data_IF_549919674169
#
_entry.id   IF_549919674169
#
_cell.length_a   1.000
_cell.length_b   1.000
_cell.length_c   1.000
_cell.angle_alpha   90.00
_cell.angle_beta   90.00
_cell.angle_gamma   90.00
#
_symmetry.space_group_name_H-M   'P 1'
#
loop_
_entity.id
_entity.type
_entity.pdbx_description
1 polymer ?
#
# COMPACT_ATOMS: atom_id res chain seq x y z
N UNK A 1 -6.39 22.00 14.68
CA UNK A 1 -6.25 22.29 13.91
C UNK A 1 -5.77 21.39 12.73
N UNK A 2 -6.63 20.68 12.09
CA UNK A 2 -6.31 19.85 11.37
C UNK A 2 -5.45 20.59 9.52
N UNK A 3 -4.55 20.34 9.11
CA UNK A 3 -3.67 21.16 8.25
C UNK A 3 -4.39 20.68 7.30
N UNK A 4 -4.87 21.74 6.65
CA UNK A 4 -5.59 21.90 5.29
C UNK A 4 -4.72 21.13 4.34
N UNK A 5 -3.07 20.49 4.13
CA UNK A 5 -2.60 20.44 3.41
C UNK A 5 -3.36 19.00 2.76
N UNK A 6 -3.09 19.03 1.23
CA UNK A 6 -3.40 17.79 0.42
C UNK A 6 -1.81 17.12 1.27
N UNK A 7 -1.98 15.56 1.01
CA UNK A 7 -0.89 14.78 1.67
C UNK A 7 -0.46 14.08 -0.16
N UNK A 8 0.86 14.13 -0.24
CA UNK A 8 1.40 13.64 -1.33
C UNK A 8 2.24 12.09 -0.53
N UNK A 9 1.65 11.30 -2.09
CA UNK A 9 1.96 9.93 -1.75
C UNK A 9 2.58 9.16 -3.04
N UNK A 10 3.62 8.43 -2.55
CA UNK A 10 4.54 7.18 -3.59
C UNK A 10 4.54 5.95 -3.66
N UNK A 11 3.94 5.38 -4.52
CA UNK A 11 3.38 4.19 -4.25
C UNK A 11 4.83 3.28 -5.23
N UNK A 12 5.16 2.18 -4.96
CA UNK A 12 5.82 1.01 -5.35
C UNK A 12 5.37 -0.33 -5.70
N UNK A 13 5.24 -1.38 -7.01
CA UNK A 13 3.96 -2.31 -6.79
C UNK A 13 5.82 -3.57 -7.21
N UNK A 14 6.48 -3.03 -8.04
CA UNK A 14 7.51 -3.77 -8.35
C UNK A 14 7.41 -4.55 -9.66
N UNK A 15 6.40 -4.50 -10.45
CA UNK A 15 5.90 -5.56 -11.49
C UNK A 15 6.81 -4.75 -12.53
N UNK A 16 7.52 -6.15 -13.03
CA UNK A 16 8.40 -6.13 -14.25
C UNK A 16 7.83 -7.13 -15.40
N UNK A 17 6.56 -6.84 -15.98
CA UNK A 17 6.26 -7.56 -16.94
C UNK A 17 7.43 -7.58 -18.66
N UNK A 18 7.14 -8.19 -19.72
CA UNK A 18 8.26 -8.58 -20.63
C UNK A 18 8.02 -7.46 -21.41
N UNK A 19 7.31 -6.31 -21.14
CA UNK A 19 6.98 -4.59 -21.63
C UNK A 19 7.64 -3.95 -21.03
N UNK A 20 8.11 -4.28 -19.86
CA UNK A 20 8.54 -3.29 -19.05
C UNK A 20 10.38 -3.10 -18.50
N UNK A 21 11.01 -2.36 -17.51
CA UNK A 21 12.29 -2.38 -17.23
C UNK A 21 12.62 -3.55 -16.49
N UNK A 22 14.09 -3.74 -16.75
CA UNK A 22 14.76 -5.13 -16.03
C UNK A 22 13.96 -4.89 -14.49
N UNK A 23 14.07 -5.73 -13.33
CA UNK A 23 13.58 -6.12 -12.01
C UNK A 23 14.73 -5.38 -11.83
N UNK A 24 16.21 -5.43 -11.66
CA UNK A 24 17.08 -4.66 -10.94
C UNK A 24 16.92 -3.34 -11.17
N UNK A 25 17.03 -2.73 -12.39
CA UNK A 25 16.55 -1.18 -12.50
C UNK A 25 15.60 -0.31 -11.46
N UNK A 26 14.48 -1.16 -11.69
CA UNK A 26 13.22 -0.96 -11.15
C UNK A 26 13.36 -0.76 -9.25
N UNK A 27 14.17 -2.15 -9.13
CA UNK A 27 14.24 -1.85 -7.23
C UNK A 27 15.48 -0.71 -7.29
N UNK A 28 16.40 -0.35 -7.95
CA UNK A 28 17.05 1.00 -7.86
C UNK A 28 16.57 1.80 -8.19
N UNK A 29 16.03 2.43 -9.14
CA UNK A 29 15.06 3.26 -9.02
C UNK A 29 14.03 3.56 -7.79
N UNK A 30 13.73 2.41 -7.25
CA UNK A 30 12.58 2.61 -6.29
C UNK A 30 13.03 3.25 -5.26
N UNK A 31 14.46 2.97 -4.36
CA UNK A 31 15.02 3.41 -3.68
C UNK A 31 15.74 4.86 -4.05
N UNK A 32 16.08 4.96 -5.34
CA UNK A 32 16.60 6.64 -5.81
C UNK A 32 15.17 7.65 -4.90
N UNK A 33 14.55 7.19 -5.67
CA UNK A 33 12.62 7.47 -6.24
C UNK A 33 12.08 8.11 -4.74
N UNK A 34 12.16 7.13 -4.14
CA UNK A 34 11.76 7.04 -2.27
C UNK A 34 12.70 8.65 -1.91
N UNK A 35 14.19 8.76 -2.01
CA UNK A 35 14.78 9.67 -1.40
C UNK A 35 14.48 10.92 -2.08
N UNK A 36 14.34 11.31 -3.06
CA UNK A 36 14.06 12.49 -4.03
C UNK A 36 12.40 12.82 -3.33
N UNK A 37 11.61 11.76 -3.09
CA UNK A 37 9.85 12.40 -2.80
C UNK A 37 10.23 12.48 -1.41
N UNK A 38 11.04 11.75 -0.48
CA UNK A 38 11.05 12.04 1.05
C UNK A 38 11.55 13.70 1.15
N UNK A 39 12.60 14.12 0.15
CA UNK A 39 13.78 15.29 0.06
C UNK A 39 12.49 16.34 -0.40
N UNK A 40 11.55 16.07 -0.93
CA UNK A 40 10.80 17.08 -1.76
C UNK A 40 9.48 16.76 -1.15
N UNK A 41 9.26 16.61 0.60
CA UNK A 41 8.30 16.62 1.04
C UNK A 41 7.01 15.81 0.57
N UNK A 42 7.15 14.05 0.04
CA UNK A 42 6.00 13.47 0.24
C UNK A 42 6.05 12.81 1.58
N UNK A 43 4.63 12.70 2.14
CA UNK A 43 4.18 12.75 3.31
C UNK A 43 4.54 10.96 3.65
N UNK A 44 4.22 10.10 2.55
CA UNK A 44 3.71 8.50 2.67
C UNK A 44 4.70 8.00 1.48
N UNK A 45 5.25 6.96 1.44
CA UNK A 45 5.35 5.71 0.81
C UNK A 45 5.15 4.53 0.94
N UNK A 46 4.39 4.01 -0.17
CA UNK A 46 3.59 3.02 -0.04
C UNK A 46 4.15 1.58 -1.23
N UNK A 47 4.06 0.13 -0.46
CA UNK A 47 4.52 -0.85 -0.49
C UNK A 47 3.13 -1.97 -0.87
N UNK A 48 2.60 -2.51 -1.43
CA UNK A 48 2.08 -3.46 -1.45
C UNK A 48 2.78 -5.00 -1.93
N UNK A 49 1.99 -6.03 -1.31
CA UNK A 49 2.41 -7.23 -1.28
C UNK A 49 1.71 -8.51 -2.07
N UNK A 50 2.34 -9.05 -3.40
CA UNK A 50 1.21 -10.16 -3.77
C UNK A 50 2.82 -11.45 -4.07
N UNK A 51 2.34 -12.57 -4.03
CA UNK A 51 3.05 -13.61 -4.26
C UNK A 51 2.56 -14.01 -5.35
N UNK A 52 3.88 -15.24 -6.04
CA UNK A 52 3.67 -16.05 -6.94
C UNK A 52 3.08 -15.21 -8.40
N UNK A 53 3.07 -13.59 -8.04
CA UNK A 53 2.58 -12.98 -9.86
C UNK A 53 3.74 -13.67 -10.80
N UNK A 54 3.43 -13.75 -11.84
CA UNK A 54 4.86 -13.51 -13.15
C UNK A 54 5.04 -12.42 -13.59
N UNK A 55 5.16 -12.09 -12.96
CA UNK A 55 5.73 -10.57 -13.48
C UNK A 55 6.18 -9.99 -12.47
N UNK A 56 6.12 -10.25 -11.53
CA UNK A 56 7.22 -10.19 -10.37
C UNK A 56 6.95 -9.08 -9.27
N UNK A 57 5.58 -9.35 -8.99
CA UNK A 57 4.49 -8.07 -7.82
C UNK A 57 5.54 -8.43 -6.54
N UNK A 58 6.18 -7.15 -6.03
CA UNK A 58 6.70 -7.37 -4.51
C UNK A 58 5.89 -8.42 -3.70
N UNK A 59 6.81 -9.20 -3.41
CA UNK A 59 6.55 -10.37 -2.51
C UNK A 59 7.27 -10.21 -1.27
N UNK A 60 7.92 -9.21 -0.74
CA UNK A 60 8.62 -8.81 0.27
C UNK A 60 8.86 -7.36 0.93
N UNK A 61 7.64 -7.11 1.05
CA UNK A 61 7.38 -5.67 1.60
C UNK A 61 8.14 -5.25 2.88
N UNK A 62 8.60 -6.11 3.67
CA UNK A 62 9.37 -5.68 4.51
C UNK A 62 10.49 -5.71 4.15
N UNK A 63 11.17 -6.59 3.18
CA UNK A 63 13.05 -6.28 2.94
C UNK A 63 12.95 -5.08 2.08
N UNK A 64 12.14 -4.80 0.95
CA UNK A 64 12.03 -3.84 0.31
C UNK A 64 11.94 -1.90 1.14
N UNK A 65 10.98 -2.53 1.79
CA UNK A 65 10.68 -1.31 3.30
C UNK A 65 11.75 -1.24 4.14
N UNK A 66 13.01 -2.01 4.36
CA UNK A 66 14.22 -1.86 4.94
C UNK A 66 14.91 -0.82 3.87
N UNK A 67 14.94 -1.37 2.88
CA UNK A 67 15.94 -0.36 2.08
C UNK A 67 15.34 1.21 1.87
N UNK A 68 13.93 1.50 1.36
CA UNK A 68 13.50 2.60 1.56
C UNK A 68 13.54 3.23 2.73
N UNK A 69 13.36 2.82 3.98
CA UNK A 69 13.59 3.20 5.24
C UNK A 69 14.55 4.37 5.38
N UNK A 70 15.93 3.37 5.17
CA UNK A 70 17.21 3.54 5.04
C UNK A 70 17.58 4.78 4.25
N UNK A 71 17.05 4.98 3.16
CA UNK A 71 17.12 6.14 2.27
C UNK A 71 16.56 7.41 2.90
N UNK A 72 15.26 6.99 3.58
CA UNK A 72 14.30 8.25 3.95
C UNK A 72 14.65 8.88 5.28
N UNK A 73 14.03 10.18 5.80
CA UNK A 73 14.16 10.77 7.06
C UNK A 73 12.50 11.17 7.37
N UNK A 74 11.79 11.48 6.53
CA UNK A 74 10.47 12.05 7.24
C UNK A 74 9.20 11.61 6.84
N UNK A 75 9.14 10.83 5.53
CA UNK A 75 7.63 10.10 5.24
C UNK A 75 7.58 8.92 6.09
N UNK A 76 6.59 8.38 5.99
CA UNK A 76 5.96 7.34 6.57
C UNK A 76 6.00 6.44 5.72
N UNK A 77 6.92 5.26 6.43
CA UNK A 77 6.75 3.92 5.34
C UNK A 77 5.34 2.85 5.44
N UNK A 78 4.90 3.14 4.48
CA UNK A 78 3.65 2.39 4.40
C UNK A 78 3.48 0.98 4.01
N UNK A 79 3.65 -0.38 4.53
CA UNK A 79 3.54 -1.73 4.39
C UNK A 79 1.90 -2.10 3.82
N UNK A 80 1.67 -1.52 2.44
CA UNK A 80 -0.15 -1.43 2.20
C UNK A 80 -0.93 -2.25 1.35
N UNK A 81 -0.98 -3.37 1.36
CA UNK A 81 -1.22 -4.22 2.83
C UNK A 81 -0.08 -5.51 2.80
N UNK A 82 0.12 -6.12 4.21
CA UNK A 82 0.65 -7.14 3.62
C UNK A 82 -0.54 -8.18 4.28
N UNK A 83 0.07 -9.64 3.71
CA UNK A 83 -0.97 -10.57 3.70
C UNK A 83 -0.81 -11.46 5.13
N UNK A 84 -0.78 -11.20 6.20
CA UNK A 84 -0.14 -11.29 7.40
C UNK A 84 -0.67 -12.91 7.93
N UNK A 85 -1.84 -13.41 6.93
CA UNK A 85 -1.96 -14.78 7.52
C UNK A 85 -0.83 -16.10 6.70
N UNK A 86 0.31 -15.66 5.93
CA UNK A 86 0.94 -16.19 4.91
C UNK A 86 2.58 -16.42 5.55
N UNK A 87 2.39 -15.86 7.06
CA UNK A 87 3.76 -15.40 7.64
C UNK A 87 3.76 -16.23 9.08
N UNK A 88 5.08 -16.32 9.58
CA UNK A 88 5.25 -16.80 10.65
C UNK A 88 4.73 -15.47 11.54
N UNK A 89 3.59 -15.42 12.82
CA UNK A 89 3.57 -14.66 13.29
C UNK A 89 5.00 -13.91 14.22
N UNK A 90 5.91 -15.28 15.02
CA UNK A 90 6.73 -14.33 15.34
C UNK A 90 8.00 -14.16 14.93
N UNK A 91 8.44 -14.51 14.10
CA UNK A 91 8.97 -13.95 12.39
C UNK A 91 8.49 -12.41 11.98
N UNK A 92 7.09 -12.37 12.15
CA UNK A 92 6.83 -11.30 11.61
C UNK A 92 6.76 -10.42 12.57
N UNK A 93 6.77 -10.61 13.49
CA UNK A 93 7.05 -9.31 15.25
C UNK A 93 8.38 -9.19 15.02
N UNK A 94 9.38 -9.69 14.65
CA UNK A 94 10.68 -9.82 14.56
C UNK A 94 10.75 -8.75 13.56
N UNK A 95 10.87 -8.96 12.26
CA UNK A 95 11.10 -8.38 10.90
C UNK A 95 10.29 -6.98 11.11
N UNK A 96 9.08 -6.84 11.59
CA UNK A 96 8.73 -5.59 11.85
C UNK A 96 9.33 -4.60 13.05
N UNK A 97 9.89 -5.05 13.97
CA UNK A 97 10.22 -4.69 15.01
C UNK A 97 11.83 -4.36 14.78
N UNK A 98 11.75 -4.81 13.65
CA UNK A 98 13.85 -4.16 13.31
C UNK A 98 13.78 -3.16 12.42
N UNK A 99 12.39 -3.25 11.44
CA UNK A 99 11.94 -2.52 10.11
C UNK A 99 11.51 -1.23 10.86
N UNK A 100 11.13 -1.24 12.20
CA UNK A 100 10.47 0.08 13.24
C UNK A 100 11.65 1.00 13.53
N UNK A 101 12.90 0.11 13.99
CA UNK A 101 14.09 0.87 14.18
C UNK A 101 14.92 1.08 13.14
N UNK A 102 14.88 0.84 11.74
CA UNK A 102 15.25 1.28 10.98
C UNK A 102 14.71 2.79 10.35
N UNK A 103 13.08 2.31 10.13
CA UNK A 103 12.51 3.37 10.19
C UNK A 103 12.33 4.54 11.00
N UNK A 104 12.74 4.41 11.92
CA UNK A 104 12.51 5.31 13.52
C UNK A 104 11.46 5.76 13.48
N UNK A 105 10.87 4.73 13.55
CA UNK A 105 9.35 4.95 14.49
C UNK A 105 8.14 5.44 13.05
N UNK A 106 8.68 5.51 11.65
CA UNK A 106 7.76 6.29 10.99
C UNK A 106 7.35 4.68 9.91
N UNK A 107 7.00 3.81 10.80
CA UNK A 107 6.68 2.77 10.29
C UNK A 107 4.60 2.85 10.48
N UNK A 108 4.18 2.20 9.35
CA UNK A 108 2.52 2.08 9.37
C UNK A 108 2.58 0.88 8.45
N UNK A 109 1.95 -0.08 9.09
CA UNK A 109 1.58 -1.56 8.63
C UNK A 109 0.10 -2.00 8.68
N UNK A 110 -0.24 -2.21 7.26
CA UNK A 110 -1.62 -2.67 7.13
C UNK A 110 -1.67 -4.17 6.98
N UNK A 111 -2.09 -4.79 8.07
CA UNK A 111 -2.43 -6.11 7.96
C UNK A 111 -4.34 -6.65 7.15
N UNK A 112 -3.44 -7.60 6.10
CA UNK A 112 -4.96 -7.74 5.33
C UNK A 112 -4.46 -9.79 5.11
N UNK A 113 -5.78 -10.00 5.00
CA UNK A 113 -6.38 -11.44 4.85
C UNK A 113 -5.98 -11.80 3.51
N UNK A 114 -5.61 -11.02 2.94
CA UNK A 114 -5.67 -11.19 1.03
C UNK A 114 -6.74 -11.51 0.43
N UNK A 115 -6.93 -11.84 -0.38
CA UNK A 115 -8.21 -12.63 -1.33
C UNK A 115 -7.88 -13.59 -2.44
N UNK A 116 -6.56 -13.97 -3.11
CA UNK A 116 -5.88 -14.74 -3.65
C UNK A 116 -5.75 -15.88 -2.93
N UNK A 117 -6.88 -17.62 -3.22
CA UNK A 117 -6.38 -18.76 -2.71
C UNK A 117 -5.47 -19.06 -3.14
N UNK A 118 -4.59 -18.92 -4.64
CA UNK A 118 -3.49 -19.46 -4.68
C UNK A 118 -2.60 -19.23 -3.75
N UNK A 119 -2.35 -17.99 -3.89
CA UNK A 119 -1.20 -17.15 -2.52
C UNK A 119 -0.78 -18.02 -1.57
N UNK A 120 -2.59 -18.65 -0.76
CA UNK A 120 -2.25 -19.84 0.58
C UNK A 120 -1.81 -20.82 -0.20
N UNK A 121 -2.77 -21.47 -0.84
CA UNK A 121 -2.11 -22.65 -1.59
C UNK A 121 -0.48 -22.61 -1.36
N UNK A 122 0.22 -21.68 -2.28
CA UNK A 122 1.83 -21.83 -2.75
C UNK A 122 2.37 -21.85 -0.68
N UNK A 123 1.78 -21.17 -0.27
CA UNK A 123 2.51 -21.22 1.77
C UNK A 123 1.70 -22.43 2.43
N UNK A 124 1.20 -23.77 2.01
CA UNK A 124 0.46 -24.40 2.66
C UNK A 124 -0.73 -23.96 3.60
N UNK A 125 -1.23 -22.73 3.55
CA UNK A 125 -1.95 -21.87 4.30
C UNK A 125 -3.60 -22.12 4.36
N UNK A 126 -4.36 -22.19 5.26
CA UNK A 126 -6.11 -22.51 5.13
C UNK A 126 -7.12 -20.98 4.93
N UNK A 127 -6.85 -21.12 3.34
CA UNK A 127 -7.98 -19.72 2.69
C UNK A 127 -9.11 -19.78 3.54
N UNK A 128 -9.71 -20.21 4.00
CA UNK A 128 -11.34 -19.84 4.48
C UNK A 128 -11.17 -19.77 6.18
N UNK A 129 -10.19 -20.02 6.76
CA UNK A 129 -9.67 -19.09 8.11
C UNK A 129 -9.44 -17.96 8.38
N UNK A 130 -9.18 -17.35 6.90
CA UNK A 130 -8.02 -16.17 6.82
C UNK A 130 -8.36 -14.59 7.88
N UNK A 131 -9.75 -14.84 7.89
CA UNK A 131 -10.31 -13.35 8.29
C UNK A 131 -9.57 -14.22 10.35
N UNK A 132 -10.19 -15.01 11.09
CA UNK A 132 -9.85 -15.58 11.96
C UNK A 132 -8.24 -15.70 12.15
N UNK A 133 -7.12 -16.24 11.04
CA UNK A 133 -5.94 -16.05 11.26
C UNK A 133 -5.43 -14.46 11.50
N UNK A 134 -5.94 -13.40 10.72
CA UNK A 134 -5.43 -12.26 10.81
C UNK A 134 -6.09 -11.45 12.33
N UNK A 135 -7.08 -12.00 13.32
CA UNK A 135 -7.00 -11.65 14.79
C UNK A 135 -5.86 -11.89 15.20
N UNK A 136 -5.69 -13.57 15.14
CA UNK A 136 -5.04 -14.41 16.18
C UNK A 136 -3.15 -13.82 15.69
N UNK A 137 -2.91 -13.68 14.33
CA UNK A 137 -1.84 -12.70 14.18
C UNK A 137 -1.70 -11.34 14.65
N UNK A 138 -2.41 -10.36 15.13
CA UNK A 138 -2.96 -8.91 14.91
C UNK A 138 -2.54 -9.43 16.72
N UNK A 139 -3.14 -9.98 17.28
CA UNK A 139 -2.86 -10.61 19.05
C UNK A 139 -1.69 -10.86 19.41
N UNK A 140 -0.78 -12.03 18.58
CA UNK A 140 0.47 -12.68 18.88
C UNK A 140 1.35 -10.97 18.50
N UNK A 141 1.30 -9.95 17.66
CA UNK A 141 2.05 -9.10 17.11
C UNK A 141 1.77 -7.93 18.09
N UNK A 142 0.77 -7.88 18.69
CA UNK A 142 0.74 -6.91 20.11
C UNK A 142 1.32 -7.35 21.32
N UNK A 143 1.39 -8.40 21.55
CA UNK A 143 2.11 -8.91 22.83
C UNK A 143 3.61 -9.43 22.29
N UNK A 144 3.99 -9.39 21.37
CA UNK A 144 5.12 -9.73 21.10
C UNK A 144 5.76 -8.67 21.45
N UNK A 145 5.43 -7.38 20.83
CA UNK A 145 5.88 -5.98 21.07
C UNK A 145 6.18 -5.69 22.48
N UNK A 146 5.82 -6.36 23.25
CA UNK A 146 5.67 -5.68 24.62
C UNK A 146 7.09 -6.05 24.96
N UNK A 147 8.15 -6.65 24.37
CA UNK A 147 9.27 -7.51 24.70
C UNK A 147 8.91 -8.22 25.81
N UNK A 148 8.14 -8.47 26.95
CA UNK A 148 7.89 -9.64 27.44
C UNK A 148 7.59 -11.33 27.04
N UNK A 149 8.11 -11.77 28.28
CA UNK A 149 7.68 -13.35 27.52
C UNK A 149 6.23 -13.37 27.91
N UNK A 150 5.68 -14.51 26.23
CA UNK A 150 4.18 -14.54 26.83
C UNK A 150 4.24 -15.84 26.68
N UNK A 151 2.99 -16.66 26.55
CA UNK A 151 2.37 -18.34 26.25
C UNK A 151 1.88 -18.06 25.11
N UNK A 152 2.36 -19.01 23.99
CA UNK A 152 2.32 -18.97 22.68
C UNK A 152 2.26 -20.81 21.92
N UNK A 153 1.21 -21.17 21.59
CA UNK A 153 1.54 -22.27 21.30
C UNK A 153 1.88 -24.07 22.22
N UNK A 154 1.65 -23.45 23.59
CA UNK A 154 1.98 -24.51 24.43
C UNK A 154 3.43 -24.00 24.70
N UNK A 155 3.91 -23.34 24.89
CA UNK A 155 5.14 -22.83 24.84
C UNK A 155 5.45 -21.02 25.60
N UNK A 156 6.65 -21.17 26.37
CA UNK A 156 7.18 -19.68 26.73
C UNK A 156 8.11 -19.12 25.62
N UNK A 157 7.70 -17.92 24.84
CA UNK A 157 8.19 -17.33 24.04
C UNK A 157 8.02 -15.64 24.59
N UNK A 158 9.63 -15.05 23.62
CA UNK A 158 9.73 -13.79 23.62
C UNK A 158 10.48 -13.24 22.19
N UNK A 159 9.83 -12.13 21.87
CA UNK A 159 10.37 -11.46 20.94
C UNK A 159 11.47 -10.14 21.04
N UNK A 160 12.22 -10.01 20.42
CA UNK A 160 13.39 -8.81 20.83
C UNK A 160 14.17 -8.64 19.26
N UNK A 161 14.26 -7.31 19.15
CA UNK A 161 13.86 -6.20 20.31
C UNK A 161 12.75 -5.59 20.57
N UNK A 162 12.36 -5.33 21.28
CA UNK A 162 11.24 -4.07 21.25
C UNK A 162 10.90 -3.53 19.60
N UNK A 163 10.20 -2.57 19.78
CA UNK A 163 10.09 -2.05 18.21
C UNK A 163 10.57 -0.27 18.95
N UNK A 164 10.62 0.55 17.65
CA UNK A 164 11.39 2.02 18.35
C UNK A 164 9.88 2.58 18.87
N UNK A 165 9.17 2.27 18.17
CA UNK A 165 7.77 2.69 18.70
C UNK A 165 7.20 2.01 19.65
N UNK A 166 6.97 2.72 20.84
CA UNK A 166 6.65 1.91 22.30
C UNK A 166 4.87 1.95 21.70
N UNK A 167 4.78 0.14 21.90
CA UNK A 167 3.59 -0.54 22.05
C UNK A 167 3.40 -1.05 20.66
N UNK A 168 4.49 -0.47 19.62
CA UNK A 168 4.43 -1.35 17.94
C UNK A 168 4.52 -0.16 16.83
N UNK A 169 4.81 -0.64 15.59
CA UNK A 169 4.26 0.62 14.95
C UNK A 169 2.89 0.66 14.51
N UNK A 170 1.96 1.35 13.96
CA UNK A 170 1.03 1.58 13.53
C UNK A 170 0.81 0.57 13.29
N UNK A 171 -0.50 0.13 13.30
CA UNK A 171 -1.19 -1.27 12.74
C UNK A 171 -2.52 -0.89 12.21
N UNK A 172 -3.09 -0.56 11.27
CA UNK A 172 -4.58 -0.75 10.24
C UNK A 172 -4.40 -2.23 9.84
N UNK A 173 -5.55 -2.37 9.49
CA UNK A 173 -6.33 -3.18 8.73
C UNK A 173 -6.98 -3.32 7.35
N UNK A 174 -6.80 -3.72 6.54
CA UNK A 174 -7.05 -3.91 5.36
C UNK A 174 -8.73 -4.56 4.96
N UNK A 175 -9.53 -4.58 4.41
CA UNK A 175 -10.55 -5.00 4.19
C UNK A 175 -11.69 -4.75 3.03
N UNK A 176 -12.37 -5.32 2.37
CA UNK A 176 -13.30 -5.21 1.47
C UNK A 176 -14.61 -5.50 2.05
N UNK A 177 -14.83 -6.07 2.67
CA UNK A 177 -16.15 -6.99 3.75
C UNK A 177 -16.68 -5.86 4.95
N UNK A 178 -18.11 -6.34 5.47
CA UNK A 178 -18.32 -5.59 6.70
C UNK A 178 -17.71 -6.34 8.08
N UNK A 179 -17.43 -7.40 7.85
CA UNK A 179 -16.99 -8.36 9.16
C UNK A 179 -15.38 -7.77 9.58
N UNK A 180 -14.82 -7.62 8.04
CA UNK A 180 -12.97 -6.63 8.11
C UNK A 180 -13.05 -5.38 8.57
N UNK A 181 -14.57 -4.60 8.57
CA UNK A 181 -14.42 -3.32 9.15
C UNK A 181 -14.82 -3.07 10.84
N UNK A 182 -15.26 -4.03 11.06
CA UNK A 182 -15.59 -3.75 12.22
C UNK A 182 -14.49 -4.69 13.40
N UNK A 183 -14.02 -6.07 12.24
CA UNK A 183 -12.30 -6.44 13.10
C UNK A 183 -11.57 -5.45 12.97
N UNK A 184 -11.63 -4.13 12.11
CA UNK A 184 -10.47 -3.17 12.22
C UNK A 184 -11.02 -2.13 13.64
N UNK A 185 -12.29 -1.74 13.35
CA UNK A 185 -12.35 -1.27 15.06
C UNK A 185 -11.85 -1.69 16.43
N UNK A 186 -12.13 -3.31 16.59
CA UNK A 186 -12.50 -4.10 17.75
C UNK A 186 -10.34 -4.08 17.97
N UNK A 187 -9.38 -4.24 16.99
CA UNK A 187 -7.92 -4.53 16.99
C UNK A 187 -6.75 -4.19 16.70
N UNK A 188 -7.43 -2.94 15.74
CA UNK A 188 -6.63 -2.34 14.98
C UNK A 188 -6.30 -1.03 15.39
N UNK A 189 -5.30 0.05 15.17
CA UNK A 189 -5.62 1.52 15.09
C UNK A 189 -6.39 2.31 14.00
N UNK A 190 -6.77 1.40 12.73
CA UNK A 190 -7.58 2.14 11.87
C UNK A 190 -7.68 1.16 10.99
N UNK A 191 -8.65 1.21 9.38
CA UNK A 191 -9.09 0.75 8.65
C UNK A 191 -8.80 1.44 7.47
N UNK A 192 -8.17 0.49 6.82
CA UNK A 192 -7.94 0.89 4.92
C UNK A 192 -8.46 0.45 4.23
N UNK A 193 -9.72 1.67 3.91
CA UNK A 193 -10.31 1.26 2.80
C UNK A 193 -10.92 2.08 2.06
N UNK A 194 -11.57 2.29 0.50
CA UNK A 194 -11.74 3.13 -0.42
C UNK A 194 -13.16 3.43 -0.11
N UNK A 195 -13.95 2.10 0.02
CA UNK A 195 -15.64 2.49 0.27
C UNK A 195 -16.05 3.03 1.44
N UNK A 196 -16.93 4.36 1.07
CA UNK A 196 -17.55 4.93 2.51
C UNK A 196 -18.43 4.01 3.36
N UNK A 197 -19.18 2.98 2.67
CA UNK A 197 -20.01 2.27 3.58
C UNK A 197 -19.51 1.65 4.26
N UNK A 198 -18.04 0.70 3.97
CA UNK A 198 -17.31 0.24 4.97
C UNK A 198 -16.53 0.98 6.08
N UNK A 199 -15.95 2.23 5.31
CA UNK A 199 -15.73 3.16 6.53
C UNK A 199 -17.18 3.42 7.53
N UNK A 200 -18.22 3.71 6.98
CA UNK A 200 -19.35 4.01 7.92
C UNK A 200 -19.67 2.69 9.36
N UNK A 201 -19.50 1.50 8.49
CA UNK A 201 -19.75 0.43 9.78
C UNK A 201 -18.44 0.36 10.55
N UNK A 202 -17.47 0.58 10.02
CA UNK A 202 -15.61 0.76 11.01
C UNK A 202 -16.21 1.76 11.98
N UNK A 203 -17.02 3.27 12.02
CA UNK A 203 -16.85 4.43 12.77
C UNK A 203 -17.67 3.98 13.74
N UNK A 204 -18.91 3.09 13.05
CA UNK A 204 -20.03 2.60 14.20
C UNK A 204 -19.76 1.57 15.34
N UNK A 205 -18.96 0.70 14.74
CA UNK A 205 -18.35 -0.67 15.52
C UNK A 205 -17.45 0.64 16.70
N UNK A 206 -16.56 1.18 16.00
CA UNK A 206 -15.59 2.01 17.07
C UNK A 206 -15.97 2.71 18.22
N UNK A 207 -17.19 3.72 17.81
CA UNK A 207 -17.87 4.24 19.17
C UNK A 207 -18.85 3.40 19.43
N UNK A 208 -19.04 2.70 19.28
CA UNK A 208 -19.68 0.94 20.35
C UNK A 208 -18.96 0.91 21.21
N UNK A 209 -17.93 0.89 21.02
CA UNK A 209 -16.33 0.75 21.59
C UNK A 209 -15.53 1.46 22.55
N UNK A 210 -16.53 2.98 22.27
CA UNK A 210 -15.75 3.97 23.12
C UNK A 210 -14.30 4.46 22.39
N UNK A 211 -13.93 4.22 21.07
CA UNK A 211 -13.03 4.29 20.37
C UNK A 211 -13.55 5.57 19.22
N UNK A 212 -12.24 6.62 19.41
CA UNK A 212 -12.25 7.16 18.53
C UNK A 212 -11.84 7.03 17.34
N UNK A 213 -12.75 6.59 15.89
CA UNK A 213 -12.40 6.65 14.45
C UNK A 213 -10.89 7.61 14.40
N UNK A 214 -10.48 6.18 13.42
CA UNK A 214 -9.52 7.32 12.40
C UNK A 214 -10.04 8.29 11.09
N UNK A 215 -10.09 9.39 10.75
CA UNK A 215 -10.39 10.22 9.71
C UNK A 215 -10.48 9.34 8.61
N UNK A 216 -12.04 9.63 8.03
CA UNK A 216 -11.89 9.07 6.16
C UNK A 216 -10.67 9.89 5.69
N UNK A 217 -9.97 9.82 4.44
CA UNK A 217 -9.55 10.58 3.17
C UNK A 217 -10.04 10.42 1.78
N UNK A 218 -10.58 11.29 1.36
CA UNK A 218 -10.66 11.44 -0.15
C UNK A 218 -9.53 11.13 -1.03
N UNK A 219 -9.19 9.93 -1.72
CA UNK A 219 -8.39 9.71 -2.17
C UNK A 219 -8.31 10.29 -3.65
N UNK A 220 -7.52 10.87 -4.16
CA UNK A 220 -6.70 10.90 -5.79
C UNK A 220 -6.95 9.45 -6.48
N UNK A 221 -6.86 9.66 -7.92
CA UNK A 221 -6.36 8.77 -8.50
C UNK A 221 -5.39 8.23 -7.42
N UNK A 222 -5.23 6.67 -7.69
CA UNK A 222 -4.34 6.18 -7.19
C UNK A 222 -2.60 5.56 -7.93
N UNK A 223 -3.24 5.33 -9.42
CA UNK A 223 -2.32 5.22 -10.35
C UNK A 223 -2.47 6.67 -11.27
N UNK A 224 -1.96 7.67 -10.94
CA UNK A 224 -1.98 9.01 -11.58
C UNK A 224 -0.64 8.71 -12.15
N UNK A 225 -0.46 9.66 -13.06
CA UNK A 225 0.72 10.27 -14.55
C UNK A 225 0.50 11.65 -15.10
N UNK A 226 1.59 12.01 -14.33
CA UNK A 226 2.13 14.28 -14.49
C UNK A 226 2.73 14.31 -15.72
N UNK A 227 1.52 14.48 -16.90
CA UNK A 227 2.74 14.82 -17.89
C UNK A 227 2.53 16.51 -18.64
N UNK A 228 3.12 17.26 -18.94
CA UNK A 228 2.54 17.99 -19.85
C UNK A 228 1.92 18.45 -21.36
N UNK A 229 2.38 17.08 -22.22
CA UNK A 229 0.92 16.72 -22.81
C UNK A 229 0.49 15.46 -22.59
N UNK A 230 -0.68 15.43 -22.57
CA UNK A 230 -1.45 14.18 -21.75
C UNK A 230 -1.36 13.24 -23.14
N UNK A 231 -1.66 13.31 -24.38
CA UNK A 231 -1.48 12.22 -25.18
C UNK A 231 -0.29 11.34 -24.90
N UNK A 232 0.81 13.08 -25.22
CA UNK A 232 2.08 12.28 -25.64
C UNK A 232 2.48 11.38 -24.25
N UNK A 233 1.82 11.71 -22.66
CA UNK A 233 1.64 11.00 -21.34
C UNK A 233 1.47 9.57 -21.56
N UNK A 234 -0.40 9.68 -22.24
CA UNK A 234 -0.71 8.36 -22.68
C UNK A 234 0.05 7.92 -23.03
N UNK A 235 0.88 7.89 -24.69
CA UNK A 235 1.64 7.03 -25.74
C UNK A 235 2.67 6.24 -24.27
N UNK A 236 2.62 6.74 -23.60
CA UNK A 236 4.18 6.36 -22.90
C UNK A 236 3.48 5.11 -21.70
N UNK A 237 2.34 5.68 -21.24
CA UNK A 237 2.05 4.32 -19.91
C UNK A 237 1.03 4.09 -20.33
N UNK A 238 0.57 3.80 -21.47
CA UNK A 238 -0.88 3.01 -21.75
C UNK A 238 -0.57 1.88 -21.24
N UNK A 239 0.32 0.83 -22.48
CA UNK A 239 0.88 -0.60 -22.06
C UNK A 239 1.01 -0.98 -20.38
N UNK A 240 1.49 -0.39 -19.58
CA UNK A 240 1.57 -0.49 -18.87
C UNK A 240 0.66 -0.19 -17.39
N UNK A 241 -0.29 0.72 -17.56
CA UNK A 241 -1.65 0.78 -17.12
C UNK A 241 -2.59 -0.38 -17.43
N UNK A 242 -2.61 -0.80 -18.38
CA UNK A 242 -3.36 -1.89 -18.81
C UNK A 242 -2.98 -3.29 -18.65
N UNK A 243 -1.52 -3.44 -18.99
CA UNK A 243 -1.37 -4.51 -17.71
C UNK A 243 -1.16 -4.50 -15.93
N UNK A 244 -1.04 -3.63 -15.95
CA UNK A 244 -1.61 -3.27 -14.09
C UNK A 244 -3.11 -3.30 -13.91
N UNK A 245 -4.14 -2.66 -14.54
CA UNK A 245 -5.30 -3.10 -14.30
C UNK A 245 -5.99 -4.54 -14.85
N UNK A 246 -5.44 -5.23 -15.77
CA UNK A 246 -5.59 -6.07 -16.16
C UNK A 246 -5.46 -7.55 -15.48
N UNK A 247 -4.43 -7.37 -14.70
CA UNK A 247 -3.22 -8.45 -13.53
C UNK A 247 -4.77 -8.66 -11.95
N UNK A 248 -4.73 -7.20 -11.50
CA UNK A 248 -5.67 -6.70 -10.65
C UNK A 248 -7.02 -7.09 -10.88
N UNK A 249 -7.69 -6.62 -12.13
CA UNK A 249 -8.87 -6.98 -12.68
C UNK A 249 -8.86 -8.79 -12.89
N UNK A 250 -7.88 -9.23 -13.14
CA UNK A 250 -7.93 -10.95 -13.40
C UNK A 250 -8.05 -11.62 -12.07
N UNK A 251 -6.96 -10.89 -10.85
CA UNK A 251 -7.52 -11.46 -9.92
C UNK A 251 -8.56 -11.14 -8.83
N UNK A 252 -9.28 -10.10 -9.16
CA UNK A 252 -10.43 -9.68 -8.27
C UNK A 252 -11.36 -10.60 -8.96
N UNK A 253 -11.68 -11.05 -10.13
CA UNK A 253 -12.41 -11.74 -10.99
C UNK A 253 -12.32 -13.38 -10.45
N UNK A 254 -11.01 -13.47 -10.90
CA UNK A 254 -10.99 -14.95 -10.14
C UNK A 254 -11.30 -15.75 -8.39
N UNK A 255 -11.28 -14.16 -7.85
CA UNK A 255 -11.57 -14.22 -6.48
C UNK A 255 -12.93 -14.17 -6.28
N UNK A 256 -14.16 -13.74 -7.13
CA UNK A 256 -14.81 -13.45 -6.78
C UNK A 256 -15.84 -14.26 -8.02
N UNK A 257 -15.37 -14.64 -9.06
CA UNK A 257 -16.05 -15.53 -10.09
C UNK A 257 -15.00 -16.46 -10.52
N UNK A 258 -15.00 -17.77 -9.91
CA UNK A 258 -13.91 -18.88 -10.39
C UNK A 258 -14.35 -19.51 -11.52
N UNK A 259 -13.50 -19.72 -12.45
CA UNK A 259 -14.09 -20.26 -13.54
C UNK A 259 -15.02 -19.61 -15.02
N UNK A 260 -14.88 -18.60 -15.03
CA UNK A 260 -15.32 -17.40 -15.81
C UNK A 260 -14.58 -16.77 -16.53
N UNK A 261 -14.22 -16.67 -18.13
CA UNK A 261 -13.41 -16.05 -18.70
C UNK A 261 -13.51 -14.57 -17.78
N UNK A 262 -12.07 -13.56 -18.08
CA UNK A 262 -11.85 -12.56 -18.17
C UNK A 262 -11.72 -11.55 -18.60
N UNK A 263 -12.49 -10.24 -18.94
CA UNK A 263 -12.38 -9.68 -19.37
C UNK A 263 -11.74 -8.49 -20.13
N UNK A 264 -10.60 -8.87 -20.33
CA UNK A 264 -9.37 -8.02 -20.28
C UNK A 264 -9.82 -6.06 -21.39
N UNK A 265 -9.29 -5.27 -20.14
CA UNK A 265 -9.14 -3.78 -20.84
C UNK A 265 -7.79 -3.98 -21.99
N UNK A 266 -8.28 -3.32 -23.41
CA UNK A 266 -7.32 -3.39 -24.57
C UNK A 266 -6.68 -1.83 -24.81
N UNK A 267 -7.58 -0.90 -24.40
CA UNK A 267 -7.45 0.95 -24.78
C UNK A 267 -7.68 1.61 -23.85
N UNK A 268 -7.50 2.91 -23.54
CA UNK A 268 -7.53 3.93 -23.24
C UNK A 268 -9.08 3.93 -22.87
N UNK A 269 -9.75 3.74 -23.84
CA UNK A 269 -11.19 4.04 -23.03
C UNK A 269 -11.76 2.66 -22.09
N UNK A 270 -11.16 2.17 -21.90
CA UNK A 270 -11.25 1.01 -21.06
C UNK A 270 -11.22 1.45 -19.67
N UNK A 271 -10.41 2.10 -19.64
CA UNK A 271 -9.47 3.04 -18.09
C UNK A 271 -10.51 4.19 -17.53
N UNK A 272 -11.18 4.77 -18.62
CA UNK A 272 -12.00 5.76 -18.24
C UNK A 272 -13.11 5.67 -16.92
N UNK A 273 -12.69 6.53 -16.25
CA UNK A 273 -13.55 7.06 -15.03
C UNK A 273 -13.01 5.60 -13.81
N UNK A 274 -11.70 5.39 -14.14
CA UNK A 274 -10.87 4.20 -13.21
C UNK A 274 -9.55 5.14 -12.18
N UNK A 275 -8.89 4.65 -11.53
CA UNK A 275 -8.00 5.03 -10.93
C UNK A 275 -6.45 5.43 -11.80
N UNK A 276 -6.67 4.70 -12.92
CA UNK A 276 -5.64 4.79 -14.15
C UNK A 276 -5.89 6.32 -15.00
N UNK A 277 -4.64 7.33 -14.61
CA UNK A 277 -4.96 8.73 -15.12
C UNK A 277 -3.58 9.57 -15.46
N UNK A 278 -3.57 9.99 -16.73
CA UNK A 278 -2.59 10.74 -16.98
C UNK A 278 -3.28 12.01 -16.89
N UNK A 279 -2.67 12.93 -16.29
CA UNK A 279 -3.06 14.54 -15.79
C UNK A 279 -2.35 15.35 -16.06
N UNK A 280 -2.35 17.04 -16.49
CA UNK A 280 -1.68 18.48 -16.35
C UNK A 280 -0.78 18.54 -15.19
N UNK A 281 0.11 19.14 -14.63
CA UNK A 281 -0.11 19.71 -13.49
C UNK A 281 -1.07 20.79 -12.95
N UNK A 282 -2.30 21.50 -14.10
CA UNK A 282 -3.09 22.11 -13.54
C UNK A 282 -4.28 20.93 -13.28
N UNK A 283 -4.42 20.26 -13.74
CA UNK A 283 -5.56 19.12 -13.54
C UNK A 283 -5.05 18.00 -12.19
N UNK A 284 -3.84 18.52 -12.32
CA UNK A 284 -2.89 17.53 -10.79
C UNK A 284 -3.37 18.28 -9.79
N UNK A 285 -3.18 19.90 -10.06
CA UNK A 285 -3.11 20.81 -8.85
C UNK A 285 -4.83 20.98 -8.57
N UNK A 286 -6.04 20.92 -9.74
CA UNK A 286 -7.63 21.10 -9.25
C UNK A 286 -7.88 19.70 -8.63
N UNK A 287 -7.46 18.55 -8.45
CA UNK A 287 -7.62 16.98 -8.33
C UNK A 287 -7.12 17.41 -6.63
N UNK A 288 -5.45 17.96 -6.23
CA UNK A 288 -5.53 18.33 -4.96
C UNK A 288 -6.23 19.63 -4.12
N UNK A 289 -7.16 20.45 -4.63
CA UNK A 289 -8.51 21.13 -3.92
C UNK A 289 -9.59 20.17 -3.80
N UNK A 290 -9.89 18.95 -4.06
CA UNK A 290 -11.15 18.11 -4.13
C UNK A 290 -10.59 16.91 -3.21
N UNK A 291 -9.08 16.90 -3.23
CA UNK A 291 -8.69 15.28 -2.68
C UNK A 291 -8.02 15.53 -1.52
N UNK A 292 -8.22 14.79 -0.11
CA UNK A 292 -7.35 14.91 1.06
C UNK A 292 -5.65 14.28 0.44
N UNK A 293 -5.72 13.27 0.06
CA UNK A 293 -4.82 12.67 -1.04
C UNK A 293 -4.71 12.81 -1.97
N UNK A 294 -3.09 12.57 -2.77
CA UNK A 294 -2.78 12.71 -4.08
C UNK A 294 -1.23 11.31 -4.15
N UNK A 295 -1.85 10.82 -5.54
CA UNK A 295 -0.77 9.76 -5.79
C UNK A 295 0.10 9.18 -6.73
N UNK A 296 1.05 9.27 -6.41
CA UNK A 296 2.10 9.07 -8.01
C UNK A 296 2.78 7.60 -8.28
N UNK A 297 2.42 6.98 -8.80
CA UNK A 297 3.12 5.63 -9.23
C UNK A 297 3.89 5.09 -9.98
N UNK A 298 5.61 6.13 -9.94
CA UNK A 298 6.24 6.42 -11.30
C UNK A 298 6.68 4.89 -11.53
N UNK A 299 6.67 3.64 -11.10
CA UNK A 299 7.33 2.38 -11.99
C UNK A 299 6.12 1.57 -11.99
N UNK A 300 4.79 1.63 -12.39
CA UNK A 300 3.65 0.83 -12.30
C UNK A 300 4.15 0.11 -13.30
N UNK A 301 3.11 -0.99 -13.31
CA UNK A 301 3.88 -1.84 -14.52
C UNK A 301 4.69 -2.17 -14.97
N UNK A 302 6.05 -2.07 -14.38
CA UNK A 302 7.38 -2.10 -14.60
C UNK A 302 7.74 -0.32 -16.04
N UNK A 303 6.92 0.65 -15.65
CA UNK A 303 7.33 1.61 -16.64
C UNK A 303 8.99 1.89 -16.28
N UNK A 304 9.25 2.31 -17.36
CA UNK A 304 10.95 2.50 -17.38
C UNK A 304 11.08 3.59 -16.63
N UNK A 305 11.89 3.70 -15.77
CA UNK A 305 12.24 4.92 -14.38
C UNK A 305 12.72 6.35 -15.09
N UNK A 306 13.64 6.41 -16.62
CA UNK A 306 13.41 7.42 -16.79
C UNK A 306 12.34 8.29 -17.26
N UNK A 307 10.93 7.95 -17.54
CA UNK A 307 10.07 7.98 -17.97
C UNK A 307 9.23 8.12 -16.79
N UNK A 308 9.56 7.52 -15.46
CA UNK A 308 8.81 7.38 -14.18
C UNK A 308 9.20 8.61 -13.73
N UNK A 309 10.54 9.17 -13.59
CA UNK A 309 11.53 10.18 -13.22
C UNK A 309 10.56 11.07 -13.50
N UNK A 310 10.23 11.78 -14.84
CA UNK A 310 9.71 13.06 -15.87
C UNK A 310 8.44 13.41 -15.03
N UNK A 311 7.08 12.35 -14.88
CA UNK A 311 6.27 12.68 -13.96
C UNK A 311 6.47 12.85 -12.38
N UNK A 312 7.48 11.89 -11.63
CA UNK A 312 7.84 12.40 -10.42
C UNK A 312 7.97 13.70 -10.15
N UNK A 313 8.82 13.73 -11.04
CA UNK A 313 9.73 15.17 -10.57
C UNK A 313 8.40 16.78 -11.21
N UNK A 314 7.40 16.54 -12.27
CA UNK A 314 6.82 17.68 -12.59
C UNK A 314 5.71 17.18 -11.13
N UNK A 315 5.06 16.39 -10.55
CA UNK A 315 4.57 16.55 -9.79
C UNK A 315 5.27 17.37 -8.57
N UNK A 316 6.82 17.05 -8.27
CA UNK A 316 7.52 17.62 -7.20
C UNK A 316 7.12 18.91 -6.92
N UNK A 317 7.99 19.39 -8.20
CA UNK A 317 8.28 20.58 -8.39
C UNK A 317 6.81 22.17 -8.61
N UNK A 318 5.94 21.38 -9.61
CA UNK A 318 4.99 21.97 -10.41
C UNK A 318 3.58 22.05 -9.41
N UNK A 319 3.26 20.34 -8.95
CA UNK A 319 2.02 19.82 -8.40
C UNK A 319 1.83 20.14 -7.07
N UNK A 320 3.09 19.58 -6.51
CA UNK A 320 3.24 19.98 -4.89
C UNK A 320 3.44 21.21 -4.09
N UNK A 321 3.98 21.83 -4.38
CA UNK A 321 4.12 23.52 -4.47
C UNK A 321 2.84 24.05 -4.25
N UNK A 322 2.30 24.10 -5.47
CA UNK A 322 0.81 24.91 -5.61
C UNK A 322 -0.24 24.36 -5.02
N UNK A 323 -0.32 22.95 -4.22
CA UNK A 323 -1.28 22.28 -3.39
C UNK A 323 -0.98 22.41 -2.21
N UNK A 324 -0.21 23.37 -1.65
CA UNK A 324 0.41 23.62 -0.36
C UNK A 324 0.67 24.86 -0.35
N UNK A 325 0.38 25.64 -1.39
CA UNK A 325 0.59 27.54 -0.77
C UNK A 325 1.90 28.06 -0.69
N UNK A 326 2.66 27.33 -1.21
CA UNK A 326 4.34 27.70 -1.36
C UNK A 326 4.31 28.15 -2.99
#
# INVERSE_FOLDING_TARGET
MQSDKVLAQIRFDMRSPAIGAATGKLYAAALDMAEYADAHGFNSIFTAEHHGSPDGYLPASCVLGAGLAARTKRATLCLYAIVVPLYDPLRLAEDLAVLDHVAQGRLSVCAAGGYLAAEYAMFAKDYDKRGKQVEEIVGVLRQAWTGEPFPYQGRMVQVTPKPFTPGGPELMLGGSIPAAARRAARIADGLVTHLPDLYQIYVDEAVKLGKRPAPFRRKGPTCMFVAEDKEQGWGKVLPHFLHDFNEYGRWAHSAANPGTPFKAAASRDDLAGTMYQVVTPDEAIALGRERDELYVHPLIGGLDPAIGWSSLRLFAEKVLPAVRGR
#
